data_IF_254741411427
#
_entry.id   IF_254741411427
#
_cell.length_a   1.000
_cell.length_b   1.000
_cell.length_c   1.000
_cell.angle_alpha   90.00
_cell.angle_beta   90.00
_cell.angle_gamma   90.00
#
_symmetry.space_group_name_H-M   'P 1'
#
loop_
_entity.id
_entity.type
_entity.pdbx_description
1 polymer ?
#
# COMPACT_ATOMS: atom_id res chain seq x y z
N UNK A 1 -4.01 3.40 -10.21
CA UNK A 1 -3.80 3.56 -8.65
C UNK A 1 -2.54 3.29 -8.14
N UNK A 2 -1.61 2.99 -9.09
CA UNK A 2 0.00 2.91 -8.91
C UNK A 2 0.55 3.66 -8.26
N UNK A 3 0.38 5.59 -8.28
CA UNK A 3 0.53 6.19 -8.09
C UNK A 3 0.20 6.34 -6.14
N UNK A 4 -0.55 5.73 -5.85
CA UNK A 4 -0.83 5.49 -4.93
C UNK A 4 -0.52 4.79 -4.06
N UNK A 5 -0.47 3.34 -4.82
CA UNK A 5 0.53 2.42 -3.94
C UNK A 5 1.53 2.63 -3.89
N UNK A 6 2.51 3.34 -4.56
CA UNK A 6 3.86 3.69 -4.98
C UNK A 6 4.04 4.68 -3.65
N UNK A 7 3.16 5.72 -3.19
CA UNK A 7 2.92 6.55 -2.15
C UNK A 7 3.13 6.00 -0.97
N UNK A 8 1.97 5.09 -1.00
CA UNK A 8 1.88 4.33 0.33
C UNK A 8 2.97 2.91 0.77
N UNK A 9 3.95 2.39 -0.28
CA UNK A 9 5.39 1.20 -0.27
C UNK A 9 5.98 2.48 0.84
N UNK A 10 6.17 3.67 -0.02
CA UNK A 10 6.93 4.70 0.41
C UNK A 10 7.10 5.05 2.23
N UNK A 11 6.00 5.57 1.98
CA UNK A 11 5.65 5.61 3.18
C UNK A 11 5.63 4.87 4.58
N UNK A 12 5.63 3.72 4.02
CA UNK A 12 5.53 2.46 5.20
C UNK A 12 6.93 1.92 5.42
N UNK A 13 8.19 2.09 4.70
CA UNK A 13 9.31 1.91 4.25
C UNK A 13 10.13 2.89 5.47
N UNK A 14 9.48 4.27 5.35
CA UNK A 14 9.83 5.78 6.07
C UNK A 14 9.19 5.28 7.84
N UNK A 15 8.54 5.06 7.26
CA UNK A 15 7.36 4.92 9.06
C UNK A 15 7.76 3.22 9.81
N UNK A 16 8.83 2.30 9.26
CA UNK A 16 9.20 1.42 9.86
C UNK A 16 10.30 1.95 10.10
N UNK A 17 11.29 2.85 9.48
CA UNK A 17 12.23 3.47 10.03
C UNK A 17 12.46 4.25 11.27
N UNK A 18 11.56 5.42 11.41
CA UNK A 18 10.86 6.29 12.38
C UNK A 18 10.38 5.42 13.56
N UNK A 19 9.30 4.30 13.38
CA UNK A 19 8.78 3.43 14.42
C UNK A 19 9.91 2.64 14.76
N UNK A 20 11.06 2.52 14.34
CA UNK A 20 12.09 1.78 14.77
C UNK A 20 12.98 2.47 15.70
N UNK A 21 13.33 3.69 15.65
CA UNK A 21 13.97 4.83 16.49
C UNK A 21 13.31 5.49 17.60
N UNK A 22 11.69 4.77 17.78
CA UNK A 22 10.92 5.06 18.70
C UNK A 22 10.48 3.89 19.49
N UNK A 23 10.51 4.42 20.98
CA UNK A 23 10.44 3.13 21.90
C UNK A 23 8.79 3.08 22.31
N UNK A 24 8.52 1.96 23.08
CA UNK A 24 7.30 1.49 23.87
C UNK A 24 5.72 1.76 22.86
N UNK A 25 5.01 2.19 23.62
CA UNK A 25 3.56 1.83 22.47
C UNK A 25 3.56 2.99 21.36
N UNK A 26 4.21 3.77 21.65
CA UNK A 26 4.28 4.58 20.08
C UNK A 26 5.32 3.89 18.92
N UNK A 27 6.14 3.75 19.27
CA UNK A 27 7.11 2.95 18.33
C UNK A 27 6.18 1.10 17.99
N UNK A 28 4.97 0.74 18.73
CA UNK A 28 4.80 -0.25 18.14
C UNK A 28 3.66 0.39 16.89
N UNK A 29 2.64 1.35 17.48
CA UNK A 29 1.72 1.92 16.83
C UNK A 29 2.24 2.13 15.32
N UNK A 30 3.60 2.94 15.64
CA UNK A 30 4.47 3.08 14.20
C UNK A 30 4.42 1.85 13.44
N UNK A 31 4.52 0.85 13.85
CA UNK A 31 5.19 -0.22 13.44
C UNK A 31 3.77 -0.86 12.47
N UNK A 32 2.98 -1.21 13.02
CA UNK A 32 1.73 -1.01 12.84
C UNK A 32 1.13 -0.49 11.72
N UNK A 33 0.93 0.91 12.16
CA UNK A 33 0.55 1.91 10.92
C UNK A 33 1.32 1.80 9.47
N UNK A 34 2.92 1.91 9.84
CA UNK A 34 3.42 1.16 8.34
C UNK A 34 3.60 0.43 7.88
N UNK A 35 3.24 -1.42 8.62
CA UNK A 35 2.93 -2.77 7.89
C UNK A 35 1.86 -2.08 7.18
N UNK A 36 0.51 -1.74 8.06
CA UNK A 36 -0.30 -1.46 7.22
C UNK A 36 -0.55 -1.19 5.79
N UNK A 37 0.26 0.36 5.67
CA UNK A 37 0.24 0.80 4.32
C UNK A 37 1.15 0.28 3.63
N UNK A 38 2.32 -0.34 3.99
CA UNK A 38 3.22 -1.31 2.93
C UNK A 38 2.18 -2.02 2.28
N UNK A 39 1.39 -3.05 3.38
CA UNK A 39 0.50 -4.10 2.62
C UNK A 39 -0.91 -3.78 1.62
N UNK A 40 -0.51 -2.28 2.11
CA UNK A 40 -2.15 -1.82 1.30
C UNK A 40 -1.51 -1.08 -0.10
N UNK A 41 -0.62 -0.81 -0.23
CA UNK A 41 0.61 -0.44 -1.15
C UNK A 41 0.79 -0.74 -2.05
N UNK A 42 0.85 -2.69 -1.81
CA UNK A 42 1.13 -4.00 -2.42
C UNK A 42 -0.45 -4.05 -3.06
N UNK A 43 -0.99 -4.37 -2.48
CA UNK A 43 -2.44 -4.78 -2.79
C UNK A 43 -3.31 -3.70 -3.98
N UNK A 44 -3.07 -2.76 -3.62
CA UNK A 44 -2.97 -1.55 -4.91
C UNK A 44 -2.08 -2.10 -6.21
N UNK A 45 -1.08 -2.19 -5.92
CA UNK A 45 -0.43 -2.23 -7.33
C UNK A 45 -0.90 -4.00 -8.18
N UNK A 46 -0.87 -4.61 -7.32
CA UNK A 46 -2.11 -6.05 -7.83
C UNK A 46 -3.63 -5.89 -8.43
N UNK A 47 -3.86 -4.90 -7.85
CA UNK A 47 -5.33 -4.68 -8.07
C UNK A 47 -5.45 -3.95 -9.18
N UNK A 48 -4.75 -3.13 -9.59
CA UNK A 48 -4.70 -2.34 -11.28
C UNK A 48 -4.79 -2.98 -11.96
N UNK A 49 -3.91 -3.74 -12.11
CA UNK A 49 -4.01 -4.93 -13.42
C UNK A 49 -5.38 -5.65 -13.29
N UNK A 50 -5.97 -6.16 -12.28
CA UNK A 50 -7.36 -6.99 -12.61
C UNK A 50 -8.05 -6.04 -12.70
N UNK A 51 -8.50 -4.92 -12.45
CA UNK A 51 -9.26 -3.72 -12.84
C UNK A 51 -8.99 -3.25 -14.38
N UNK A 52 -8.44 -3.63 -14.32
CA UNK A 52 -7.70 -3.18 -16.17
C UNK A 52 -8.37 -3.71 -16.92
N UNK A 53 -8.01 -5.54 -16.79
CA UNK A 53 -8.51 -6.68 -17.32
C UNK A 53 -10.15 -6.94 -17.43
N UNK A 54 -10.91 -6.60 -16.10
CA UNK A 54 -12.13 -6.57 -16.12
C UNK A 54 -12.58 -5.37 -16.71
N UNK A 55 -12.36 -4.38 -16.89
CA UNK A 55 -12.61 -2.93 -17.38
C UNK A 55 -12.69 -3.63 -19.16
N UNK A 56 -11.80 -4.07 -19.94
CA UNK A 56 -11.37 -4.36 -21.01
C UNK A 56 -12.54 -5.54 -21.25
N UNK A 57 -12.65 -6.50 -20.38
CA UNK A 57 -14.08 -7.47 -20.83
C UNK A 57 -15.19 -6.93 -21.20
N UNK A 58 -15.71 -6.09 -20.13
CA UNK A 58 -16.80 -4.82 -20.38
C UNK A 58 -16.87 -4.74 -21.77
N UNK A 59 -15.82 -3.87 -22.00
CA UNK A 59 -15.91 -2.33 -23.37
C UNK A 59 -15.61 -3.71 -24.42
N UNK A 60 -15.67 -5.00 -24.36
CA UNK A 60 -15.32 -5.99 -25.53
C UNK A 60 -16.33 -6.60 -25.68
N UNK A 61 -17.76 -6.91 -24.95
CA UNK A 61 -19.12 -7.24 -24.94
C UNK A 61 -20.55 -6.00 -25.09
N UNK A 62 -19.63 -4.85 -25.13
CA UNK A 62 -21.05 -3.71 -25.56
C UNK A 62 -20.72 -3.76 -27.23
#
# INVERSE_FOLDING_TARGET
MKIIGIILILIGIAGIFVGSLMFGDIGVAAMIGSLAALFSGIGFFRFEKKVKQYAKEVDAND
#
